data_IF_384941625763
#
_entry.id   IF_384941625763
#
_cell.length_a   1.000
_cell.length_b   1.000
_cell.length_c   1.000
_cell.angle_alpha   90.00
_cell.angle_beta   90.00
_cell.angle_gamma   90.00
#
_symmetry.space_group_name_H-M   'P 1'
#
loop_
_entity.id
_entity.type
_entity.pdbx_description
1 polymer ?
#
# COMPACT_ATOMS: atom_id res chain seq x y z
N UNK A 1 7.99 -3.38 -28.97
CA UNK A 1 7.84 -3.48 -28.33
C UNK A 1 7.88 -2.59 -27.66
N UNK A 2 7.85 -3.19 -27.57
CA UNK A 2 7.56 -3.01 -26.61
C UNK A 2 7.38 -1.82 -26.13
N UNK A 3 7.16 -1.84 -25.71
CA UNK A 3 6.89 -1.02 -25.20
C UNK A 3 5.99 -1.21 -24.48
N UNK A 4 5.83 -1.24 -25.31
CA UNK A 4 4.67 -1.53 -24.64
C UNK A 4 4.56 -2.23 -23.64
N UNK A 5 4.81 -3.21 -23.64
CA UNK A 5 4.80 -3.75 -22.75
C UNK A 5 5.09 -3.58 -21.44
N UNK A 6 5.69 -2.94 -21.36
CA UNK A 6 6.03 -2.91 -20.57
C UNK A 6 5.69 -2.13 -19.20
N UNK A 7 4.61 -1.81 -19.78
CA UNK A 7 4.06 -0.89 -19.45
C UNK A 7 2.90 -1.44 -19.18
N UNK A 8 2.66 -2.43 -19.85
CA UNK A 8 1.78 -3.15 -19.78
C UNK A 8 1.49 -3.35 -18.73
N UNK A 9 2.59 -3.73 -18.20
CA UNK A 9 2.24 -4.99 -17.48
C UNK A 9 2.03 -4.68 -15.95
N UNK A 10 1.77 -3.44 -15.93
CA UNK A 10 2.24 -3.17 -14.54
C UNK A 10 0.55 -2.98 -13.78
N UNK A 11 0.27 -4.43 -13.39
CA UNK A 11 -0.91 -4.54 -12.60
C UNK A 11 -1.61 -3.13 -11.45
N UNK A 12 -2.75 -2.97 -11.10
CA UNK A 12 -2.91 -2.13 -10.33
C UNK A 12 -2.51 -2.59 -8.83
N UNK A 13 -2.49 -1.03 -7.88
CA UNK A 13 -1.37 -1.70 -6.67
C UNK A 13 -2.00 -0.55 -5.98
N UNK A 14 -2.05 -0.27 -4.78
CA UNK A 14 -2.63 0.47 -3.98
C UNK A 14 -1.54 1.66 -3.32
N UNK A 15 -0.42 1.58 -3.50
CA UNK A 15 0.50 2.37 -3.49
C UNK A 15 0.51 3.82 -2.91
N UNK A 16 -0.23 4.95 -3.88
CA UNK A 16 -0.84 5.53 -3.26
C UNK A 16 -2.02 5.97 -2.40
N UNK A 17 -2.86 4.99 -2.28
CA UNK A 17 -3.66 5.10 -1.18
C UNK A 17 -3.31 4.77 -0.35
N UNK A 18 -1.98 3.88 -0.22
CA UNK A 18 -1.05 3.61 0.94
C UNK A 18 -0.80 4.41 1.85
N UNK A 19 -0.05 5.69 0.76
CA UNK A 19 0.57 6.63 0.76
C UNK A 19 0.07 8.16 1.25
N UNK A 20 -1.27 8.10 0.79
CA UNK A 20 -2.50 8.97 1.43
C UNK A 20 -2.82 8.59 2.93
N UNK A 21 -3.17 7.31 3.30
CA UNK A 21 -3.67 6.48 4.28
C UNK A 21 -3.30 7.01 5.85
N UNK A 22 -1.60 6.59 5.43
CA UNK A 22 -0.72 7.13 6.32
C UNK A 22 -0.18 8.50 6.56
N UNK A 23 -0.23 9.32 5.83
CA UNK A 23 -0.39 10.81 5.73
C UNK A 23 -1.14 11.46 6.83
N UNK A 24 -2.66 10.90 6.27
CA UNK A 24 -3.74 11.50 6.63
C UNK A 24 -3.86 10.60 8.24
N UNK A 25 -3.01 10.05 8.54
CA UNK A 25 -3.01 9.27 9.65
C UNK A 25 -1.80 9.85 10.53
N UNK A 26 -0.99 10.86 10.02
CA UNK A 26 0.29 11.27 10.48
C UNK A 26 1.32 10.50 11.00
N UNK A 27 1.34 9.42 10.31
CA UNK A 27 2.52 8.35 10.42
C UNK A 27 4.06 8.84 9.35
N UNK A 28 5.03 9.22 9.56
CA UNK A 28 6.31 8.63 8.98
C UNK A 28 6.01 7.19 8.77
N UNK A 29 7.13 6.55 7.73
CA UNK A 29 7.17 5.89 7.25
C UNK A 29 7.77 5.09 8.37
N UNK A 30 9.61 5.86 9.10
CA UNK A 30 9.36 5.30 10.12
C UNK A 30 8.58 4.74 11.16
N UNK A 31 7.96 5.54 11.53
CA UNK A 31 6.78 5.51 12.31
C UNK A 31 5.85 4.24 12.56
N UNK A 32 5.50 4.41 10.89
CA UNK A 32 4.36 3.34 10.97
C UNK A 32 5.08 1.82 10.94
N UNK A 33 6.22 1.78 10.61
CA UNK A 33 6.95 0.42 10.27
C UNK A 33 7.20 0.00 12.17
N UNK A 34 7.40 0.70 12.95
CA UNK A 34 7.92 0.67 14.21
C UNK A 34 6.65 0.34 14.77
N UNK A 35 5.18 0.81 14.46
CA UNK A 35 4.08 0.08 15.01
C UNK A 35 3.37 -1.01 14.56
N UNK A 36 4.13 -1.41 13.26
CA UNK A 36 3.86 -2.92 12.67
C UNK A 36 4.59 -3.53 13.29
N UNK A 37 5.55 -3.27 13.36
CA UNK A 37 6.44 -4.46 14.37
C UNK A 37 5.75 -4.63 15.74
N UNK A 38 5.34 -3.58 16.61
CA UNK A 38 4.92 -3.77 17.28
C UNK A 38 4.05 -4.78 17.37
N UNK A 39 3.15 -4.51 16.53
CA UNK A 39 1.98 -5.69 16.26
C UNK A 39 2.59 -7.03 15.65
N UNK A 40 3.81 -7.50 15.83
CA UNK A 40 4.10 -8.67 15.54
C UNK A 40 4.00 -8.97 14.14
N UNK A 41 4.24 -7.47 13.27
CA UNK A 41 4.19 -7.38 11.51
C UNK A 41 5.44 -7.00 11.34
N UNK A 42 6.37 -7.88 11.02
CA UNK A 42 7.72 -7.99 10.95
C UNK A 42 8.13 -7.59 9.46
N UNK A 43 8.33 -6.06 9.39
CA UNK A 43 8.85 -5.75 7.79
C UNK A 43 9.39 -4.02 7.93
N UNK A 44 10.84 -4.27 7.25
CA UNK A 44 11.37 -3.24 7.45
C UNK A 44 10.69 -1.89 6.48
N UNK A 45 11.65 -0.84 6.33
CA UNK A 45 11.09 0.18 6.02
C UNK A 45 11.25 0.26 4.88
N UNK A 46 12.18 -0.81 4.40
CA UNK A 46 12.69 -1.00 3.25
C UNK A 46 11.41 -1.35 1.86
N UNK A 47 10.84 -2.70 2.29
CA UNK A 47 10.02 -3.66 2.10
C UNK A 47 8.51 -2.48 1.66
N UNK A 48 8.42 -1.52 3.09
CA UNK A 48 7.00 -0.82 3.41
C UNK A 48 7.62 -0.04 2.37
N UNK A 49 8.05 0.72 1.90
CA UNK A 49 8.50 1.93 0.16
C UNK A 49 8.36 1.10 -0.56
N UNK A 50 8.49 -0.16 -0.54
CA UNK A 50 8.46 -0.89 -1.99
C UNK A 50 7.12 -1.22 -1.87
N UNK A 51 5.80 -1.31 -1.13
CA UNK A 51 4.71 -1.06 -0.94
C UNK A 51 3.89 0.08 -1.60
N UNK A 52 4.45 1.63 -1.03
CA UNK A 52 4.04 2.43 -1.54
C UNK A 52 4.41 2.76 -2.67
N UNK A 53 5.68 2.50 -3.43
CA UNK A 53 6.13 2.84 -4.57
C UNK A 53 4.98 1.81 -5.81
N UNK A 54 4.67 0.84 -5.32
CA UNK A 54 4.32 -0.09 -6.26
C UNK A 54 4.95 -0.87 -6.91
N UNK A 55 6.27 -1.30 -6.43
CA UNK A 55 6.94 -2.50 -6.68
C UNK A 55 6.84 -3.37 -5.94
N UNK A 56 6.49 -3.80 -4.99
CA UNK A 56 5.44 -4.70 -4.41
C UNK A 56 4.46 -4.77 -3.98
N UNK A 57 3.65 -5.82 -4.03
CA UNK A 57 2.38 -5.90 -3.58
C UNK A 57 2.17 -6.14 -2.28
N UNK A 58 1.27 -5.81 -1.62
CA UNK A 58 1.33 -5.21 -0.29
C UNK A 58 0.60 -6.52 0.50
N UNK A 59 1.40 -7.41 1.57
CA UNK A 59 0.98 -8.70 2.45
C UNK A 59 -0.42 -8.90 2.99
N UNK A 60 -0.95 -9.57 2.78
CA UNK A 60 -2.60 -9.56 3.33
C UNK A 60 -2.51 -9.18 4.83
N UNK A 61 -1.12 -9.81 5.43
CA UNK A 61 -0.99 -9.54 6.83
C UNK A 61 -0.70 -7.89 7.52
N UNK A 62 -0.18 -7.70 6.31
CA UNK A 62 0.37 -5.97 6.81
C UNK A 62 -1.07 -5.10 6.80
N UNK A 63 -1.65 -5.73 5.78
CA UNK A 63 -3.20 -4.56 5.17
C UNK A 63 -4.01 -5.13 6.00
N UNK A 64 -4.33 -5.73 6.73
CA UNK A 64 -5.00 -5.89 7.91
C UNK A 64 -4.39 -5.28 9.32
N UNK A 65 -3.35 -5.28 9.47
CA UNK A 65 -2.78 -4.31 10.71
C UNK A 65 -3.10 -2.64 10.32
N UNK A 66 -2.37 -2.41 8.99
CA UNK A 66 -2.86 -1.27 8.61
C UNK A 66 -4.40 -1.07 8.88
N UNK A 67 -5.48 -1.53 8.65
CA UNK A 67 -7.02 -1.15 8.69
C UNK A 67 -7.31 -1.34 10.10
N UNK A 68 -6.80 -1.55 11.08
CA UNK A 68 -6.73 -1.65 12.55
C UNK A 68 -5.60 -0.46 12.99
N UNK A 69 -4.95 0.20 12.61
CA UNK A 69 -3.98 1.14 13.04
C UNK A 69 -4.77 2.40 12.36
N UNK A 70 -5.29 2.46 10.96
CA UNK A 70 -5.80 3.70 11.02
C UNK A 70 -7.58 3.52 11.34
N UNK A 71 -8.19 2.37 11.94
CA UNK A 71 -9.38 2.45 11.87
C UNK A 71 -10.35 2.88 10.75
N UNK A 72 -10.38 2.21 9.58
CA UNK A 72 -10.75 2.56 8.22
C UNK A 72 -11.28 1.26 7.68
N UNK A 73 -11.79 1.45 6.79
CA UNK A 73 -12.33 1.00 6.30
C UNK A 73 -11.47 -0.39 4.96
N UNK A 74 -11.40 -1.91 4.66
CA UNK A 74 -10.87 -2.14 3.36
C UNK A 74 -11.02 -1.48 1.98
N UNK A 75 -12.22 -0.79 1.67
CA UNK A 75 -12.54 0.08 0.88
C UNK A 75 -11.80 1.36 0.74
N UNK A 76 -11.25 1.84 1.66
CA UNK A 76 -10.14 2.90 1.95
C UNK A 76 -8.94 2.41 1.09
N UNK A 77 -8.82 1.30 0.90
CA UNK A 77 -7.02 0.98 0.32
C UNK A 77 -7.84 0.81 -1.17
N UNK A 78 -9.03 0.68 -1.48
CA UNK A 78 -9.26 0.10 -3.04
C UNK A 78 -9.45 1.39 -3.45
N UNK A 79 -9.77 2.65 -3.08
CA UNK A 79 -10.55 3.81 -3.61
C UNK A 79 -9.84 4.12 -5.25
N UNK A 80 -10.84 4.08 -6.37
CA UNK A 80 -10.06 4.52 -7.47
C UNK A 80 -9.64 3.43 -8.05
N UNK A 81 -9.15 2.23 -7.76
CA UNK A 81 -8.74 1.45 -8.00
C UNK A 81 -9.40 0.12 -8.88
N UNK A 82 -10.15 1.00 -9.77
CA UNK A 82 -10.96 0.02 -10.47
C UNK A 82 -11.05 0.02 -12.02
N UNK A 83 -10.22 -1.12 -12.65
CA UNK A 83 -9.99 -1.61 -13.82
C UNK A 83 -11.19 -1.09 -15.29
N UNK A 84 -12.05 -0.70 -14.41
CA UNK A 84 -13.33 -0.99 -15.12
C UNK A 84 -13.94 0.28 -15.79
N UNK A 85 -13.02 1.45 -15.23
CA UNK A 85 -13.46 2.96 -14.86
C UNK A 85 -13.45 3.51 -15.96
N UNK A 86 -12.10 3.40 -16.67
CA UNK A 86 -12.11 3.91 -17.76
C UNK A 86 -12.57 3.52 -18.75
N UNK A 87 -12.97 2.36 -19.07
CA UNK A 87 -13.45 1.75 -20.21
C UNK A 87 -14.27 3.35 -20.62
#
# INVERSE_FOLDING_TARGET
>A
MGNMEQKLRRDLNMGENLRKLRKKNGFSQEKLCAELQRRSCDIGRTTYEKYESGELNIRISVLIQLKKIYNCTYDDFFDGLDPDEKT
#
